data_IF_812757865196
#
_entry.id   IF_812757865196
#
_cell.length_a   1.000
_cell.length_b   1.000
_cell.length_c   1.000
_cell.angle_alpha   90.00
_cell.angle_beta   90.00
_cell.angle_gamma   90.00
#
_symmetry.space_group_name_H-M   'P 1'
#
loop_
_entity.id
_entity.type
_entity.pdbx_description
1 polymer ?
#
# COMPACT_ATOMS: atom_id res chain seq x y z
N UNK A 1 -22.91 -14.45 -7.74
CA UNK A 1 -21.25 -14.10 -7.74
C UNK A 1 -21.80 -12.93 -8.35
N UNK A 2 -21.52 -11.90 -7.63
CA UNK A 2 -21.26 -10.30 -7.81
C UNK A 2 -20.00 -10.39 -9.06
N UNK A 3 -20.65 -9.77 -10.40
CA UNK A 3 -19.68 -9.30 -12.02
C UNK A 3 -18.62 -8.47 -11.29
N UNK A 4 -17.05 -9.00 -11.92
CA UNK A 4 -16.05 -8.02 -11.30
C UNK A 4 -16.16 -6.58 -11.96
N UNK A 5 -16.92 -6.14 -12.94
CA UNK A 5 -17.53 -4.98 -12.90
C UNK A 5 -18.17 -4.14 -11.89
N UNK A 6 -19.01 -4.83 -11.13
CA UNK A 6 -20.05 -4.01 -10.25
C UNK A 6 -19.00 -4.01 -8.72
N UNK A 7 -18.14 -5.14 -8.61
CA UNK A 7 -17.54 -5.39 -7.38
C UNK A 7 -16.37 -3.94 -8.04
N UNK A 8 -15.85 -3.67 -8.53
CA UNK A 8 -14.78 -2.68 -8.84
C UNK A 8 -15.77 -0.90 -8.86
N UNK A 9 -16.97 -1.09 -9.01
CA UNK A 9 -17.63 0.37 -8.58
C UNK A 9 -18.06 0.18 -6.78
N UNK A 10 -18.19 -1.00 -6.06
CA UNK A 10 -17.93 -0.89 -5.01
C UNK A 10 -17.14 -0.40 -4.36
N UNK A 11 -15.37 -1.07 -4.72
CA UNK A 11 -14.88 -1.16 -4.38
C UNK A 11 -14.41 0.53 -4.28
N UNK A 12 -14.20 1.30 -5.41
CA UNK A 12 -14.19 2.48 -5.99
C UNK A 12 -14.86 3.45 -4.90
N UNK A 13 -16.14 3.39 -5.25
CA UNK A 13 -17.09 4.12 -3.99
C UNK A 13 -16.89 3.92 -2.25
N UNK A 14 -16.45 2.78 -1.81
CA UNK A 14 -15.86 2.62 -0.39
C UNK A 14 -14.65 3.20 -0.37
N UNK A 15 -13.60 3.21 -1.37
CA UNK A 15 -12.28 4.14 -1.38
C UNK A 15 -12.33 5.33 -1.00
N UNK A 16 -13.19 5.75 -1.50
CA UNK A 16 -13.87 7.24 -2.19
C UNK A 16 -13.22 8.09 -3.74
N UNK A 17 -12.66 6.65 -4.33
CA UNK A 17 -12.45 7.24 -5.88
C UNK A 17 -13.37 7.36 -6.94
N UNK A 18 -14.82 7.81 -6.35
CA UNK A 18 -16.08 8.43 -6.85
C UNK A 18 -16.96 8.45 -5.85
N UNK A 19 -17.57 9.75 -6.32
CA UNK A 19 -18.52 10.81 -4.77
C UNK A 19 -19.75 9.33 -4.78
N UNK A 20 -20.19 9.88 -3.55
CA UNK A 20 -21.66 8.77 -3.23
C UNK A 20 -22.55 9.14 -4.38
N UNK A 21 -22.76 10.83 -4.90
CA UNK A 21 -23.62 11.03 -5.66
C UNK A 21 -23.44 10.22 -7.49
N UNK A 22 -22.09 10.42 -7.69
CA UNK A 22 -21.55 9.31 -8.77
C UNK A 22 -22.18 7.81 -8.83
N UNK A 23 -21.78 7.50 -7.49
CA UNK A 23 -22.42 5.95 -7.22
C UNK A 23 -23.65 5.69 -7.33
N UNK A 24 -24.56 6.59 -6.53
CA UNK A 24 -26.24 6.73 -6.86
C UNK A 24 -26.39 6.72 -8.42
N UNK A 25 -25.90 7.71 -9.13
CA UNK A 25 -26.14 7.86 -10.45
C UNK A 25 -26.10 6.74 -11.23
N UNK A 26 -24.94 6.04 -10.71
CA UNK A 26 -24.42 4.92 -11.71
C UNK A 26 -25.36 3.69 -10.84
N UNK A 27 -25.88 3.54 -9.84
CA UNK A 27 -26.84 2.38 -9.28
C UNK A 27 -28.41 2.17 -10.11
N UNK A 28 -28.64 3.60 -9.85
CA UNK A 28 -29.75 3.49 -10.70
C UNK A 28 -29.80 3.19 -12.54
N UNK A 29 -28.84 3.38 -13.37
CA UNK A 29 -28.63 3.44 -14.43
C UNK A 29 -28.01 1.81 -15.01
N UNK A 30 -27.71 1.27 -14.42
CA UNK A 30 -26.75 -0.38 -14.18
C UNK A 30 -27.60 -1.23 -13.79
N UNK A 31 -28.58 -1.90 -14.92
CA UNK A 31 -29.72 -2.88 -14.61
C UNK A 31 -29.26 -4.42 -14.20
N UNK A 32 -28.45 -4.37 -14.36
CA UNK A 32 -27.49 -6.03 -13.57
C UNK A 32 -27.14 -5.86 -12.48
N UNK A 33 -27.00 -4.90 -11.72
CA UNK A 33 -26.89 -4.74 -10.24
C UNK A 33 -27.91 -5.44 -9.92
N UNK A 34 -29.11 -5.33 -10.05
CA UNK A 34 -30.62 -5.81 -9.68
C UNK A 34 -30.17 -7.31 -9.73
N UNK A 35 -29.80 -7.77 -10.67
CA UNK A 35 -29.66 -9.45 -11.10
C UNK A 35 -28.50 -10.57 -10.05
N UNK A 36 -27.99 -9.12 -9.38
CA UNK A 36 -26.47 -10.07 -8.59
C UNK A 36 -26.39 -9.71 -7.07
N UNK A 37 -27.60 -8.93 -6.80
CA UNK A 37 -28.29 -8.88 -5.59
C UNK A 37 -29.49 -9.53 -5.16
N UNK A 38 -30.13 -10.14 -4.05
CA UNK A 38 -31.43 -10.62 -3.35
C UNK A 38 -32.14 -9.39 -3.85
N UNK A 39 -33.26 -9.45 -4.22
CA UNK A 39 -34.51 -8.23 -4.13
C UNK A 39 -34.44 -7.09 -3.03
N UNK A 40 -34.45 -8.33 -1.64
CA UNK A 40 -34.46 -7.48 -0.50
C UNK A 40 -32.99 -6.35 -0.46
N UNK A 41 -31.55 -6.86 -1.04
CA UNK A 41 -30.38 -6.29 -0.75
C UNK A 41 -30.35 -4.91 -1.87
N UNK A 42 -31.05 -4.98 -3.18
CA UNK A 42 -30.94 -4.10 -3.73
C UNK A 42 -32.32 -3.31 -3.13
N UNK A 43 -33.02 -3.47 -2.82
CA UNK A 43 -34.27 -2.53 -2.33
C UNK A 43 -33.63 -1.85 -1.07
N UNK A 44 -32.87 -2.70 -0.17
CA UNK A 44 -32.34 -1.15 0.58
C UNK A 44 -30.85 -0.65 0.20
N UNK A 45 -30.67 -0.62 -0.75
CA UNK A 45 -29.46 -0.20 -1.55
C UNK A 45 -30.11 1.33 -1.93
N UNK A 46 -31.30 0.89 -3.03
CA UNK A 46 -31.73 1.67 -3.70
C UNK A 46 -32.91 2.76 -2.83
N UNK A 47 -33.05 2.50 -1.79
CA UNK A 47 -33.49 3.27 -0.37
C UNK A 47 -32.29 3.84 -0.03
N UNK A 48 -31.22 4.08 0.38
CA UNK A 48 -30.37 4.54 0.87
C UNK A 48 -30.36 6.11 0.72
N UNK A 49 -30.17 7.18 2.14
CA UNK A 49 -30.29 7.98 1.73
C UNK A 49 -28.99 8.69 1.63
N UNK A 50 -28.30 8.74 0.10
CA UNK A 50 -27.47 9.12 -0.10
C UNK A 50 -26.68 10.55 -0.04
N UNK A 51 -27.77 11.51 0.42
CA UNK A 51 -27.92 12.50 0.82
C UNK A 51 -27.31 13.02 2.45
N UNK A 52 -27.80 11.98 3.50
CA UNK A 52 -27.86 12.09 4.42
C UNK A 52 -26.10 12.34 5.55
N UNK A 53 -26.06 12.87 6.24
CA UNK A 53 -24.73 12.60 7.48
C UNK A 53 -23.88 11.33 7.66
N UNK A 54 -24.71 10.25 7.86
CA UNK A 54 -24.20 8.94 7.51
C UNK A 54 -23.91 8.07 6.32
N UNK A 55 -25.01 8.75 4.76
CA UNK A 55 -24.98 7.50 3.93
C UNK A 55 -23.65 6.98 3.60
N UNK A 56 -22.29 7.36 4.11
CA UNK A 56 -20.87 6.85 4.06
C UNK A 56 -20.88 5.28 4.47
N UNK A 57 -21.44 5.77 5.57
CA UNK A 57 -21.07 4.46 6.72
C UNK A 57 -22.24 3.33 6.66
N UNK A 58 -23.50 4.01 5.87
CA UNK A 58 -24.92 2.85 6.02
C UNK A 58 -24.70 2.00 4.52
N UNK A 59 -23.54 3.13 3.47
CA UNK A 59 -23.17 2.13 2.13
C UNK A 59 -22.23 0.86 2.90
N UNK A 60 -21.16 1.79 3.60
CA UNK A 60 -20.42 0.60 3.53
C UNK A 60 -21.11 -0.84 4.18
N UNK A 61 -21.98 -0.63 5.82
CA UNK A 61 -22.47 -1.75 5.98
C UNK A 61 -23.45 -2.48 4.87
N UNK A 62 -23.88 -1.53 3.82
CA UNK A 62 -24.69 -2.96 2.85
C UNK A 62 -23.77 -3.64 2.21
N UNK A 63 -22.57 -2.85 1.60
CA UNK A 63 -21.99 -3.39 0.67
C UNK A 63 -20.38 -4.38 1.36
N UNK A 64 -19.76 -4.23 2.43
CA UNK A 64 -19.46 -5.22 3.19
C UNK A 64 -19.85 -6.45 2.68
N UNK A 65 -21.04 -6.56 3.12
CA UNK A 65 -21.62 -8.12 2.76
C UNK A 65 -21.25 -9.11 1.84
N UNK A 66 -20.63 -7.74 0.33
CA UNK A 66 -21.06 -8.20 -0.86
C UNK A 66 -19.18 -8.48 -1.54
N UNK A 67 -18.62 -7.95 -0.65
CA UNK A 67 -17.08 -7.51 -0.81
C UNK A 67 -16.34 -8.70 -0.32
N UNK A 68 -15.08 -9.45 -0.74
CA UNK A 68 -13.65 -9.86 -0.16
C UNK A 68 -12.95 -8.84 0.28
N UNK A 69 -13.17 -8.78 1.22
CA UNK A 69 -11.93 -7.86 2.18
C UNK A 69 -10.84 -7.69 1.62
N UNK A 70 -10.10 -8.92 1.50
CA UNK A 70 -8.55 -9.20 0.87
C UNK A 70 -8.61 -8.66 -0.62
N UNK A 71 -9.89 -9.27 -1.37
CA UNK A 71 -9.85 -8.35 -3.04
C UNK A 71 -9.51 -6.79 -2.92
N UNK A 72 -10.80 -6.03 -1.75
CA UNK A 72 -10.61 -5.10 -1.31
C UNK A 72 -9.32 -3.83 -1.01
N UNK A 73 -8.49 -4.79 0.04
CA UNK A 73 -7.23 -4.04 0.05
C UNK A 73 -6.33 -4.45 -0.26
N UNK A 74 -6.46 -5.75 -1.51
CA UNK A 74 -5.58 -5.74 -2.80
C UNK A 74 -5.59 -4.88 -4.02
N UNK A 75 -7.02 -4.25 -4.22
CA UNK A 75 -7.45 -3.07 -4.77
C UNK A 75 -6.38 -1.80 -4.57
N UNK A 76 -6.82 -1.56 -3.62
CA UNK A 76 -6.13 -0.82 -2.85
C UNK A 76 -4.85 -0.01 -2.81
N UNK A 77 -4.39 -1.37 -2.73
CA UNK A 77 -2.39 -1.70 -3.17
C UNK A 77 -2.44 -1.49 -4.31
N UNK A 78 -2.62 -2.02 -5.44
CA UNK A 78 -2.71 -1.92 -6.83
C UNK A 78 -2.89 -0.24 -7.07
N UNK A 79 -3.77 0.09 -6.77
CA UNK A 79 -3.95 1.02 -7.03
C UNK A 79 -2.68 2.62 -6.28
N UNK A 80 -2.14 2.05 -5.18
CA UNK A 80 -1.43 3.02 -4.81
C UNK A 80 -0.07 3.01 -5.33
N UNK A 81 0.42 1.56 -5.58
CA UNK A 81 1.66 1.29 -6.33
C UNK A 81 1.49 1.67 -7.99
N UNK A 82 0.20 1.44 -8.08
CA UNK A 82 0.43 2.21 -9.73
C UNK A 82 0.21 3.91 -10.27
N UNK A 83 -0.36 4.29 -8.80
CA UNK A 83 -0.08 5.96 -8.45
C UNK A 83 1.29 6.24 -8.32
N UNK A 84 2.23 5.47 -7.51
CA UNK A 84 3.62 5.47 -7.34
C UNK A 84 4.46 5.87 -9.00
N UNK A 85 4.21 4.46 -9.86
CA UNK A 85 4.64 4.83 -11.00
C UNK A 85 4.68 5.91 -12.37
N UNK A 86 3.21 7.24 -11.77
CA UNK A 86 3.49 8.12 -12.39
C UNK A 86 4.55 9.09 -12.28
N UNK A 87 5.13 8.98 -10.47
CA UNK A 87 6.10 9.95 -10.81
C UNK A 87 6.03 11.23 -10.51
N UNK A 88 4.78 11.27 -10.09
CA UNK A 88 4.44 12.55 -9.86
C UNK A 88 4.75 13.38 -8.54
N UNK A 89 4.53 14.65 -8.16
CA UNK A 89 3.99 15.48 -6.57
C UNK A 89 3.77 14.69 -5.91
N UNK A 90 2.85 13.69 -5.67
CA UNK A 90 2.52 12.64 -4.88
C UNK A 90 3.35 11.63 -4.32
N UNK A 91 4.16 11.68 -5.45
CA UNK A 91 5.16 10.41 -4.73
C UNK A 91 5.80 10.01 -3.49
N UNK A 92 6.33 11.05 -2.95
CA UNK A 92 6.67 11.28 -1.47
C UNK A 92 5.70 10.71 -0.46
N UNK A 93 4.77 11.33 -0.55
CA UNK A 93 3.62 11.01 0.41
C UNK A 93 3.25 9.22 0.04
N UNK A 94 3.19 9.16 -1.15
CA UNK A 94 2.98 7.53 -1.22
C UNK A 94 3.95 6.48 -0.63
N UNK A 95 5.27 6.78 -1.07
CA UNK A 95 6.42 6.03 -0.54
C UNK A 95 5.97 6.45 0.76
N UNK A 96 5.97 7.11 1.77
CA UNK A 96 5.43 7.26 3.08
C UNK A 96 4.55 6.60 3.12
N UNK A 97 2.96 6.36 3.01
CA UNK A 97 2.48 5.62 3.13
C UNK A 97 2.42 4.13 2.64
N UNK A 98 3.19 3.72 2.12
CA UNK A 98 4.30 2.25 1.92
C UNK A 98 4.97 2.36 2.81
N UNK A 99 5.68 2.92 3.40
CA UNK A 99 6.20 2.24 4.75
C UNK A 99 5.42 2.15 6.08
N UNK A 100 4.37 3.05 5.82
CA UNK A 100 3.81 3.05 7.30
C UNK A 100 2.69 1.47 6.84
N UNK A 101 2.59 1.23 5.80
CA UNK A 101 2.12 -0.27 5.69
C UNK A 101 2.90 -1.01 5.71
N UNK A 102 4.33 -1.36 5.58
CA UNK A 102 5.15 -2.10 6.06
C UNK A 102 5.17 -2.31 7.67
N UNK A 103 5.53 -1.24 8.33
CA UNK A 103 5.43 -1.24 9.97
C UNK A 103 3.98 -1.84 9.94
N UNK A 104 3.14 -1.56 9.99
CA UNK A 104 1.72 -2.19 9.78
C UNK A 104 1.57 -3.64 9.25
N UNK A 105 2.44 -4.29 8.89
CA UNK A 105 2.79 -5.70 8.71
C UNK A 105 3.01 -6.51 7.67
N UNK A 106 2.95 -5.75 6.56
CA UNK A 106 2.85 -5.70 5.06
C UNK A 106 4.42 -6.00 4.80
N UNK A 107 4.59 -6.79 5.08
CA UNK A 107 6.69 -7.54 5.42
C UNK A 107 7.24 -7.50 3.86
N UNK A 108 6.30 -7.61 2.69
CA UNK A 108 6.17 -8.20 1.54
C UNK A 108 6.67 -6.39 0.57
N UNK A 109 6.38 -5.95 1.46
CA UNK A 109 6.88 -4.33 1.08
C UNK A 109 7.83 -3.55 1.49
N UNK A 110 8.96 -4.62 1.63
CA UNK A 110 10.18 -4.09 2.56
C UNK A 110 11.12 -3.55 1.51
N UNK A 111 11.19 -3.42 -0.06
CA UNK A 111 11.76 -2.86 -0.34
C UNK A 111 11.52 -1.38 -0.68
N UNK A 112 10.16 -1.41 -1.27
CA UNK A 112 9.54 -0.08 -1.07
C UNK A 112 9.30 0.19 -0.39
N UNK A 113 8.66 0.18 0.91
CA UNK A 113 8.55 1.01 2.01
C UNK A 113 9.62 0.95 3.16
N UNK A 114 10.44 0.37 3.18
CA UNK A 114 11.97 0.31 4.55
C UNK A 114 13.08 1.14 3.50
N UNK A 115 12.88 0.16 2.21
CA UNK A 115 14.23 1.02 1.17
C UNK A 115 13.81 2.46 0.69
N UNK A 116 13.15 2.54 0.36
CA UNK A 116 12.86 3.96 -0.36
C UNK A 116 11.95 4.81 0.41
N UNK A 117 10.83 4.72 1.10
CA UNK A 117 10.10 5.08 1.98
C UNK A 117 10.18 5.30 3.15
N UNK A 118 11.11 4.68 3.81
CA UNK A 118 11.80 5.32 4.84
C UNK A 118 13.16 6.62 4.87
N UNK A 119 13.12 6.19 3.50
CA UNK A 119 14.23 7.66 3.25
C UNK A 119 13.10 8.84 2.93
N UNK A 120 12.29 9.18 2.83
CA UNK A 120 11.36 9.83 2.43
C UNK A 120 10.42 10.90 3.74
N UNK A 121 10.24 9.44 4.81
CA UNK A 121 9.60 9.61 6.06
C UNK A 121 10.23 10.35 6.98
N UNK A 122 11.98 9.47 6.98
CA UNK A 122 13.19 10.05 7.77
C UNK A 122 13.80 11.01 7.04
N UNK A 123 14.03 11.86 6.70
CA UNK A 123 14.72 12.91 6.05
C UNK A 123 16.57 12.31 6.36
N UNK A 124 16.09 12.40 8.13
CA UNK A 124 17.46 12.96 8.83
C UNK A 124 18.43 11.74 8.44
N UNK A 125 18.03 10.69 7.98
CA UNK A 125 18.92 9.61 7.73
C UNK A 125 19.82 9.53 6.56
N UNK A 126 19.68 10.42 5.67
CA UNK A 126 20.88 11.26 5.03
C UNK A 126 21.27 12.88 5.00
N UNK A 127 20.34 13.36 5.82
CA UNK A 127 20.55 14.84 6.06
C UNK A 127 20.12 15.09 7.60
N UNK A 128 21.04 14.89 8.71
CA UNK A 128 21.07 14.71 10.12
C UNK A 128 20.26 16.03 10.71
N UNK A 129 19.92 17.73 10.10
CA UNK A 129 19.49 18.31 10.61
C UNK A 129 18.41 18.98 10.28
N UNK A 130 17.26 17.79 9.63
CA UNK A 130 16.21 17.75 8.60
C UNK A 130 15.34 16.20 9.32
N UNK A 131 13.96 17.07 9.66
CA UNK A 131 13.06 16.14 10.43
C UNK A 131 12.15 15.70 9.56
N UNK A 132 12.10 16.33 8.71
CA UNK A 132 10.81 15.92 7.81
C UNK A 132 11.00 16.18 6.21
N UNK A 133 10.52 15.63 5.35
CA UNK A 133 10.08 15.57 3.79
C UNK A 133 9.91 17.40 3.72
N UNK A 134 8.90 18.13 4.15
CA UNK A 134 8.85 19.81 4.07
C UNK A 134 10.24 20.37 4.22
N UNK A 135 10.74 20.24 5.23
CA UNK A 135 11.79 20.63 5.22
C UNK A 135 13.29 20.63 4.42
N UNK A 136 13.37 19.75 3.35
CA UNK A 136 14.24 19.44 2.11
C UNK A 136 13.83 20.82 1.39
N UNK A 137 14.80 21.59 1.03
CA UNK A 137 15.27 22.21 -0.01
C UNK A 137 14.41 21.56 -1.24
N UNK A 138 13.59 22.30 -2.59
CA UNK A 138 13.42 21.28 -3.47
C UNK A 138 14.30 20.74 -4.53
N UNK A 139 15.65 21.34 -4.31
CA UNK A 139 17.05 20.73 -4.92
C UNK A 139 17.27 19.17 -3.99
N UNK A 140 17.48 19.36 -3.00
CA UNK A 140 16.98 18.31 -2.05
C UNK A 140 16.39 16.59 -1.93
N UNK A 141 15.06 17.41 -2.59
CA UNK A 141 13.88 16.29 -3.00
C UNK A 141 14.26 15.53 -3.85
N UNK A 142 14.45 16.57 -5.16
CA UNK A 142 14.97 16.09 -6.58
C UNK A 142 15.83 15.22 -6.63
N UNK A 143 17.01 15.79 -5.58
CA UNK A 143 18.07 14.98 -5.58
C UNK A 143 17.72 13.60 -5.03
N UNK A 144 16.86 13.16 -3.88
CA UNK A 144 16.63 12.59 -3.10
C UNK A 144 15.61 11.27 -4.44
N UNK A 145 14.97 11.86 -4.55
CA UNK A 145 13.94 11.12 -5.74
C UNK A 145 14.32 10.56 -6.84
N UNK A 146 15.41 11.86 -7.08
CA UNK A 146 16.04 11.10 -8.54
C UNK A 146 17.26 9.87 -8.30
N UNK A 147 17.66 9.72 -7.16
CA UNK A 147 18.22 8.73 -7.02
C UNK A 147 18.11 7.12 -6.50
N UNK A 148 16.41 7.12 -6.30
CA UNK A 148 15.44 6.10 -6.37
C UNK A 148 15.55 5.52 -8.16
N UNK A 149 15.62 5.95 -8.93
CA UNK A 149 15.13 5.16 -10.01
C UNK A 149 16.91 4.70 -10.96
N UNK A 150 16.31 3.95 -11.16
CA UNK A 150 15.76 2.23 -11.78
C UNK A 150 15.19 1.88 -10.68
N UNK A 151 15.78 1.74 -9.02
CA UNK A 151 15.56 0.37 -8.58
C UNK A 151 14.32 0.46 -7.89
N UNK A 152 13.65 1.85 -7.40
CA UNK A 152 12.40 2.10 -7.38
C UNK A 152 11.21 1.08 -8.12
N UNK A 153 11.61 1.91 -9.69
CA UNK A 153 10.55 1.00 -10.58
C UNK A 153 10.59 -0.31 -10.41
N UNK A 154 11.86 -1.00 -10.34
CA UNK A 154 11.98 -2.61 -10.64
C UNK A 154 10.78 -3.24 -9.18
N UNK A 155 11.40 -2.54 -8.13
CA UNK A 155 11.10 -3.15 -6.81
C UNK A 155 9.44 -2.82 -6.87
N UNK A 156 8.49 -1.60 -7.40
CA UNK A 156 7.35 -1.57 -7.40
C UNK A 156 6.36 -2.46 -8.46
N UNK A 157 7.35 -2.69 -9.78
CA UNK A 157 6.86 -3.53 -10.54
C UNK A 157 6.64 -5.03 -10.38
N UNK A 158 7.79 -5.47 -9.16
CA UNK A 158 7.50 -6.62 -7.98
C UNK A 158 6.74 -6.95 -7.68
N UNK A 159 6.40 -6.30 -6.50
CA UNK A 159 5.10 -5.97 -5.71
C UNK A 159 3.84 -6.03 -6.57
N UNK A 160 3.71 -5.45 -7.62
CA UNK A 160 2.55 -5.51 -8.44
C UNK A 160 2.52 -7.08 -9.14
N UNK A 161 3.18 -7.63 -9.47
CA UNK A 161 3.05 -8.76 -9.60
C UNK A 161 3.15 -9.64 -8.90
N UNK A 162 3.54 -9.75 -8.00
CA UNK A 162 3.37 -10.58 -6.93
C UNK A 162 1.62 -10.69 -6.29
N UNK A 163 1.15 -9.60 -6.30
CA UNK A 163 0.02 -9.50 -6.00
C UNK A 163 -1.06 -9.71 -7.03
N UNK A 164 -0.92 -9.74 -7.79
CA UNK A 164 -1.49 -9.73 -9.12
C UNK A 164 -1.43 -11.29 -9.34
N UNK A 165 -0.03 -12.23 -9.59
CA UNK A 165 0.20 -13.75 -9.67
C UNK A 165 -0.38 -14.21 -8.48
N UNK A 166 -1.07 -13.43 -7.41
CA UNK A 166 -1.29 -13.93 -6.08
C UNK A 166 -0.52 -14.82 -5.37
N UNK A 167 0.90 -14.58 -5.69
CA UNK A 167 1.90 -15.08 -4.62
C UNK A 167 1.98 -14.47 -3.42
N UNK A 168 1.16 -13.12 -3.22
CA UNK A 168 1.21 -12.44 -2.05
C UNK A 168 -0.52 -12.02 -2.21
N UNK A 169 -1.41 -12.96 -1.10
CA UNK A 169 -2.87 -12.79 -1.15
C UNK A 169 -3.22 -12.36 0.23
N UNK A 170 -3.67 -10.86 0.56
CA UNK A 170 -4.12 -10.09 1.39
C UNK A 170 -5.38 -10.51 1.84
N UNK A 171 -5.54 -10.49 2.99
CA UNK A 171 -7.07 -11.21 4.16
C UNK A 171 -7.73 -9.79 4.10
N UNK A 172 -7.73 -8.54 4.35
CA UNK A 172 -8.07 -7.49 4.99
C UNK A 172 -8.42 -7.75 6.85
N UNK A 173 -7.67 -8.49 7.01
CA UNK A 173 -7.97 -8.60 8.47
C UNK A 173 -6.41 -8.11 8.89
N UNK A 174 -6.80 -7.60 11.00
CA UNK A 174 -5.66 -6.86 11.28
C UNK A 174 -5.58 -8.05 12.61
N UNK A 175 -4.61 -8.53 13.23
CA UNK A 175 -4.46 -8.71 14.69
C UNK A 175 -4.82 -7.76 15.50
N UNK A 176 -4.93 -8.37 17.13
CA UNK A 176 -5.32 -7.56 18.07
C UNK A 176 -4.61 -6.12 18.23
N UNK A 177 -3.57 -5.76 17.48
CA UNK A 177 -2.36 -4.94 17.81
C UNK A 177 -2.47 -3.80 16.55
N UNK A 178 -3.23 -4.19 15.47
CA UNK A 178 -3.50 -3.47 14.26
C UNK A 178 -2.60 -4.00 12.89
N UNK A 179 -1.85 -4.86 12.96
CA UNK A 179 -1.02 -5.51 12.03
C UNK A 179 -1.83 -6.10 11.17
N UNK A 180 -2.12 -6.42 9.90
CA UNK A 180 -2.61 -6.50 8.71
C UNK A 180 -1.99 -7.93 7.92
N UNK A 181 -2.95 -8.94 8.33
CA UNK A 181 -2.51 -10.36 7.90
C UNK A 181 -2.50 -10.46 6.12
N UNK A 182 -1.17 -11.23 5.38
CA UNK A 182 -1.72 -11.94 4.19
C UNK A 182 -0.88 -12.93 4.09
N UNK A 183 -1.37 -14.19 3.10
CA UNK A 183 -0.48 -15.10 2.75
C UNK A 183 0.32 -14.81 1.64
N UNK A 184 2.09 -15.58 2.24
CA UNK A 184 2.60 -15.61 1.41
C UNK A 184 3.36 -16.38 0.78
N UNK A 185 2.93 -16.78 -0.81
CA UNK A 185 3.56 -17.98 -1.69
C UNK A 185 4.81 -17.77 -2.13
N UNK A 186 5.11 -16.32 -1.94
CA UNK A 186 6.77 -16.11 -2.70
C UNK A 186 7.95 -17.54 -2.04
N UNK A 187 8.47 -17.49 -3.60
CA UNK A 187 9.81 -18.44 -3.32
C UNK A 187 10.30 -17.50 -2.19
N UNK A 188 11.73 -18.53 -1.44
CA UNK A 188 12.32 -17.87 -0.81
C UNK A 188 13.95 -16.67 -0.92
N UNK A 189 13.95 -17.47 -2.61
CA UNK A 189 14.78 -15.98 -3.49
C UNK A 189 13.94 -14.70 -3.11
N UNK A 190 12.41 -15.20 -3.99
CA UNK A 190 11.72 -13.55 -4.08
C UNK A 190 11.49 -12.56 -2.90
N UNK A 191 11.93 -13.30 -1.64
CA UNK A 191 11.45 -12.83 -0.52
C UNK A 191 12.98 -12.22 0.09
N UNK A 192 13.60 -12.49 -0.54
CA UNK A 192 15.27 -11.80 0.02
C UNK A 192 15.15 -10.42 -0.67
N UNK A 193 15.05 -9.68 0.01
CA UNK A 193 15.52 -7.85 -0.05
C UNK A 193 16.33 -7.89 -1.23
N UNK A 194 16.03 -7.07 -2.21
CA UNK A 194 17.06 -6.24 -3.40
C UNK A 194 17.67 -5.16 -2.62
N UNK A 195 17.22 -4.08 -1.86
CA UNK A 195 17.71 -2.79 -1.50
C UNK A 195 18.07 -3.31 -0.19
N UNK A 196 19.41 -3.32 -0.22
CA UNK A 196 20.39 -3.36 1.21
C UNK A 196 20.26 -1.82 1.80
N UNK A 197 19.33 -1.92 3.29
CA UNK A 197 19.10 -0.77 4.05
C UNK A 197 20.37 -1.12 4.77
N UNK A 198 21.80 -0.27 4.59
CA UNK A 198 22.99 -0.21 5.72
C UNK A 198 22.53 0.17 6.59
N UNK A 199 22.27 -0.02 7.86
CA UNK A 199 22.38 1.04 9.23
C UNK A 199 23.73 0.95 9.50
N UNK A 200 24.38 2.30 9.45
CA UNK A 200 26.02 2.23 9.84
C UNK A 200 25.83 3.03 11.38
N UNK A 201 25.93 1.81 12.50
CA UNK A 201 25.59 2.54 13.61
C UNK A 201 27.43 3.40 13.84
N UNK A 202 27.09 4.78 14.59
CA UNK A 202 28.04 5.99 14.54
C UNK A 202 28.68 5.97 15.42
N UNK A 203 29.51 5.18 16.16
CA UNK A 203 29.67 4.94 18.05
C UNK A 203 29.37 6.25 18.67
N UNK A 204 29.53 7.58 18.18
CA UNK A 204 29.49 8.40 18.73
C UNK A 204 27.88 9.60 18.99
N UNK A 205 26.94 8.95 18.13
CA UNK A 205 25.49 10.06 18.07
C UNK A 205 24.91 9.65 17.09
N UNK A 206 24.52 7.84 17.62
CA UNK A 206 23.45 7.19 16.91
C UNK A 206 23.50 6.82 15.41
N UNK A 207 22.23 6.41 15.02
CA UNK A 207 22.43 5.48 13.35
C UNK A 207 22.36 6.18 12.48
N UNK A 208 23.03 6.27 11.48
CA UNK A 208 23.37 6.93 10.25
C UNK A 208 22.99 5.69 9.09
N UNK A 209 22.00 6.04 7.91
CA UNK A 209 22.03 5.20 6.84
C UNK A 209 22.81 5.75 5.47
N UNK A 210 23.71 4.76 4.72
CA UNK A 210 24.05 5.29 3.76
C UNK A 210 23.83 4.75 2.17
N UNK A 211 24.72 5.30 1.41
CA UNK A 211 23.98 5.17 -0.10
C UNK A 211 23.88 3.78 -0.56
N UNK A 212 22.74 3.32 -1.03
CA UNK A 212 22.63 2.02 -1.94
C UNK A 212 24.20 1.53 -2.48
N UNK A 213 24.61 0.59 -2.08
CA UNK A 213 25.73 -0.47 -2.84
C UNK A 213 24.97 -1.48 -2.80
N UNK A 214 24.82 -2.01 -3.98
CA UNK A 214 24.51 -3.41 -5.26
C UNK A 214 25.92 -4.82 -4.24
N UNK A 215 25.29 -5.10 -3.08
CA UNK A 215 26.92 -5.82 -2.75
C UNK A 215 26.20 -7.67 -3.09
N UNK A 216 26.92 -7.73 -4.07
CA UNK A 216 27.36 -9.28 -4.14
C UNK A 216 27.36 -10.44 -2.68
N UNK A 217 26.28 -11.29 -2.64
CA UNK A 217 26.36 -12.06 -1.23
C UNK A 217 28.06 -12.19 -0.81
N UNK A 218 27.99 -11.83 0.27
CA UNK A 218 29.15 -12.94 1.35
C UNK A 218 27.61 -13.40 2.24
N UNK A 219 27.73 -14.69 2.22
CA UNK A 219 27.07 -15.50 3.25
C UNK A 219 27.83 -15.83 4.50
N UNK A 220 27.35 -14.91 5.54
CA UNK A 220 28.17 -15.10 7.05
C UNK A 220 26.80 -15.89 7.99
N UNK A 221 26.34 -16.81 8.18
CA UNK A 221 25.32 -17.53 9.28
C UNK A 221 25.86 -16.90 10.81
N UNK A 222 25.76 -16.25 10.65
CA UNK A 222 25.65 -15.58 12.22
C UNK A 222 25.10 -14.38 13.15
N UNK A 223 23.52 -13.98 12.78
CA UNK A 223 22.40 -13.15 12.87
C UNK A 223 21.66 -13.32 14.34
N UNK A 224 21.72 -14.86 14.46
CA UNK A 224 20.36 -14.94 15.85
C UNK A 224 20.54 -15.58 17.09
N UNK A 225 22.36 -14.85 17.11
CA UNK A 225 22.87 -15.46 18.87
C UNK A 225 22.52 -14.55 19.49
N UNK A 226 21.81 -13.32 19.63
CA UNK A 226 21.75 -12.14 20.62
C UNK A 226 20.55 -11.96 21.06
N UNK A 227 19.54 -12.78 21.01
CA UNK A 227 18.16 -12.92 22.30
C UNK A 227 18.91 -14.27 22.73
N UNK A 228 19.24 -14.26 23.93
CA UNK A 228 18.91 -15.00 25.47
C UNK A 228 19.47 -14.45 26.23
#
# INVERSE_FOLDING_TARGET
MIHHNIKEQFFKVLKGGITIADFEQWLYADKKIETCLSSEEYIDLVSLNFKGDNAKYELWELLKKHIDLGEFETYKMLELLRNAQQKDERLPYILMELYELYCKGYGFLQDVGLGFGLKVTVPGVNHPSIDSWEELSIEQQKELLSGFSPELEECIEQVIHWLEAKKVILTGEQDEIGHYSYNDFRTEEEKESKVLVTILEDKTTGFSVSKNTLLKKQTDKKWWKFWK
#
